data_IF_881360160481
#
_entry.id   IF_881360160481
#
_cell.length_a   1.000
_cell.length_b   1.000
_cell.length_c   1.000
_cell.angle_alpha   90.00
_cell.angle_beta   90.00
_cell.angle_gamma   90.00
#
_symmetry.space_group_name_H-M   'P 1'
#
loop_
_entity.id
_entity.type
_entity.pdbx_description
1 polymer ?
#
# COMPACT_ATOMS: atom_id res chain seq x y z
N UNK A 1 -26.47 -26.51 1.79
CA UNK A 1 -26.98 -25.01 0.91
C UNK A 1 -25.40 -24.43 1.18
N UNK A 2 -25.56 -23.71 2.97
CA UNK A 2 -24.89 -22.75 3.22
C UNK A 2 -23.17 -22.90 3.33
N UNK A 3 -23.03 -24.72 4.15
CA UNK A 3 -21.88 -24.56 3.70
C UNK A 3 -20.93 -24.98 2.47
N UNK A 4 -21.59 -25.86 1.50
CA UNK A 4 -20.97 -25.60 0.11
C UNK A 4 -20.53 -24.66 -0.45
N UNK A 5 -21.41 -23.40 -0.07
CA UNK A 5 -21.00 -21.79 -1.06
C UNK A 5 -19.98 -21.53 -0.17
N UNK A 6 -19.45 -21.79 1.61
CA UNK A 6 -18.50 -21.19 1.92
C UNK A 6 -17.16 -22.31 1.57
N UNK A 7 -17.18 -23.66 1.15
CA UNK A 7 -16.42 -24.42 0.77
C UNK A 7 -15.42 -23.92 -0.92
N UNK A 8 -16.74 -23.58 -1.80
CA UNK A 8 -16.15 -23.00 -3.35
C UNK A 8 -15.48 -21.59 -3.14
N UNK A 9 -16.17 -21.07 -2.02
CA UNK A 9 -15.77 -19.35 -1.65
C UNK A 9 -14.24 -19.35 -1.46
N UNK A 10 -13.78 -20.47 -0.44
CA UNK A 10 -12.69 -20.10 0.09
C UNK A 10 -11.57 -20.77 -0.53
N UNK A 11 -12.24 -22.02 -1.82
CA UNK A 11 -11.20 -22.35 -2.67
C UNK A 11 -11.23 -21.29 -3.88
N UNK A 12 -11.87 -20.43 -4.37
CA UNK A 12 -11.76 -19.46 -5.26
C UNK A 12 -11.09 -18.53 -4.87
N UNK A 13 -10.80 -18.06 -3.43
CA UNK A 13 -9.84 -17.02 -3.05
C UNK A 13 -8.62 -17.60 -2.89
N UNK A 14 -8.37 -18.92 -3.08
CA UNK A 14 -6.83 -19.53 -2.71
C UNK A 14 -6.33 -19.57 -4.32
N UNK A 15 -7.48 -20.07 -5.10
CA UNK A 15 -7.06 -19.45 -6.41
C UNK A 15 -6.70 -17.92 -6.61
N UNK A 16 -7.64 -17.20 -5.94
CA UNK A 16 -6.94 -15.31 -6.65
C UNK A 16 -5.80 -15.20 -5.71
N UNK A 17 -5.30 -15.85 -4.88
CA UNK A 17 -3.89 -15.80 -4.37
C UNK A 17 -2.77 -16.60 -5.02
N UNK A 18 -2.94 -16.60 -5.94
CA UNK A 18 -2.17 -17.72 -6.83
C UNK A 18 -1.94 -19.06 -6.46
N UNK A 19 -2.99 -19.88 -6.20
CA UNK A 19 -3.14 -21.02 -5.83
C UNK A 19 -2.96 -21.78 -4.45
N UNK A 20 -2.28 -20.72 -3.89
CA UNK A 20 -1.64 -21.24 -2.06
C UNK A 20 -1.65 -19.71 -1.50
N UNK A 21 -1.55 -19.88 0.09
CA UNK A 21 -1.21 -19.47 1.03
C UNK A 21 -0.74 -19.89 2.37
N UNK A 22 -1.09 -19.31 3.22
CA UNK A 22 -1.28 -19.78 4.86
C UNK A 22 -2.55 -19.42 5.21
N UNK A 23 -3.00 -20.12 6.63
CA UNK A 23 -4.28 -20.10 7.14
C UNK A 23 -4.58 -18.84 7.49
N UNK A 24 -3.51 -17.92 8.10
CA UNK A 24 -3.93 -16.18 8.65
C UNK A 24 -4.07 -15.64 6.77
N UNK A 25 -3.42 -15.97 5.97
CA UNK A 25 -3.68 -15.26 4.37
C UNK A 25 -4.83 -15.48 4.32
N UNK A 26 -5.92 -16.04 5.06
CA UNK A 26 -7.03 -16.43 4.68
C UNK A 26 -7.93 -16.30 5.11
N UNK A 27 -7.72 -16.22 6.55
CA UNK A 27 -8.33 -14.85 7.53
C UNK A 27 -8.47 -13.89 7.05
N UNK A 28 -7.74 -13.13 6.87
CA UNK A 28 -7.68 -11.58 6.31
C UNK A 28 -8.43 -11.78 5.61
N UNK A 29 -8.61 -12.01 4.25
CA UNK A 29 -9.32 -12.00 2.95
C UNK A 29 -10.57 -12.64 2.88
N UNK A 30 -11.05 -13.46 3.59
CA UNK A 30 -12.10 -14.67 3.55
C UNK A 30 -13.30 -13.35 3.87
N UNK A 31 -13.06 -12.57 4.26
CA UNK A 31 -14.36 -11.37 5.09
C UNK A 31 -14.99 -11.04 3.90
N UNK A 32 -14.65 -11.16 2.27
CA UNK A 32 -14.54 -10.22 0.96
C UNK A 32 -15.46 -11.69 0.52
N UNK A 33 -15.39 -12.41 0.44
CA UNK A 33 -15.99 -13.77 0.08
C UNK A 33 -16.74 -14.78 0.68
N UNK A 34 -17.51 -14.32 2.14
CA UNK A 34 -18.01 -15.04 3.04
C UNK A 34 -18.84 -14.12 3.30
N UNK A 35 -20.12 -14.14 3.48
CA UNK A 35 -21.74 -13.55 4.47
C UNK A 35 -21.01 -14.06 6.21
N UNK A 36 -20.42 -13.62 6.72
CA UNK A 36 -20.23 -13.76 7.64
C UNK A 36 -21.39 -13.34 9.36
N UNK A 37 -21.62 -14.55 9.90
CA UNK A 37 -22.65 -14.36 11.12
C UNK A 37 -22.12 -13.28 11.97
N UNK A 38 -22.96 -12.82 12.60
CA UNK A 38 -22.21 -12.03 14.02
C UNK A 38 -21.70 -12.15 14.71
N UNK A 39 -21.21 -13.41 15.02
CA UNK A 39 -20.95 -14.17 15.82
C UNK A 39 -19.37 -14.43 15.38
N UNK A 40 -18.90 -14.34 14.14
CA UNK A 40 -17.86 -14.67 13.81
C UNK A 40 -17.30 -13.34 13.18
N UNK A 41 -17.81 -11.91 12.87
CA UNK A 41 -17.83 -10.61 13.24
C UNK A 41 -17.31 -9.95 14.75
N UNK A 42 -17.52 -11.07 15.21
CA UNK A 42 -17.36 -10.42 16.89
C UNK A 42 -16.31 -11.16 17.40
N UNK A 43 -15.90 -12.64 16.82
CA UNK A 43 -14.79 -13.21 17.71
C UNK A 43 -13.76 -14.02 16.56
N UNK A 44 -13.15 -12.85 16.44
CA UNK A 44 -11.79 -13.44 15.39
C UNK A 44 -11.02 -14.75 15.39
N UNK A 45 -11.57 -15.59 16.90
CA UNK A 45 -10.95 -16.89 17.36
C UNK A 45 -11.89 -17.89 16.15
N UNK A 46 -13.75 -17.26 16.33
CA UNK A 46 -14.29 -18.67 15.77
C UNK A 46 -14.13 -18.40 13.87
N UNK A 47 -14.28 -17.12 13.69
CA UNK A 47 -13.95 -17.21 12.44
C UNK A 47 -12.48 -18.10 11.93
N UNK A 48 -11.81 -18.01 12.68
CA UNK A 48 -9.87 -18.96 11.98
C UNK A 48 -10.32 -20.29 12.44
N UNK A 49 -11.07 -20.84 13.47
CA UNK A 49 -11.81 -22.13 13.34
C UNK A 49 -12.88 -22.74 12.96
N UNK A 50 -14.13 -21.87 12.14
CA UNK A 50 -14.51 -22.43 10.90
C UNK A 50 -13.38 -22.59 9.79
N UNK A 51 -12.75 -21.31 9.26
CA UNK A 51 -11.77 -21.70 7.82
C UNK A 51 -10.79 -22.47 8.12
N UNK A 52 -10.27 -23.19 9.45
CA UNK A 52 -9.57 -24.07 9.28
C UNK A 52 -10.48 -25.71 9.03
N UNK A 53 -11.97 -25.63 9.76
CA UNK A 53 -12.34 -26.73 9.69
C UNK A 53 -13.02 -26.77 8.34
N UNK A 54 -13.20 -25.91 7.52
CA UNK A 54 -13.34 -25.65 5.80
C UNK A 54 -12.29 -26.55 5.01
N UNK A 55 -11.36 -26.03 5.58
CA UNK A 55 -9.66 -26.24 5.02
C UNK A 55 -9.49 -27.91 4.99
N UNK A 56 -9.96 -28.24 6.07
CA UNK A 56 -9.48 -29.65 6.36
C UNK A 56 -10.58 -30.48 5.78
N UNK A 57 -12.01 -29.95 5.02
CA UNK A 57 -12.73 -30.49 4.58
C UNK A 57 -12.70 -30.47 2.92
N UNK A 58 -12.17 -29.64 2.51
CA UNK A 58 -11.48 -29.57 1.67
C UNK A 58 -9.87 -30.40 1.01
N UNK A 59 -9.49 -30.38 2.08
CA UNK A 59 -8.16 -31.47 2.02
C UNK A 59 -8.81 -33.22 1.63
N UNK A 60 -9.66 -33.08 2.80
CA UNK A 60 -10.08 -34.52 2.88
C UNK A 60 -10.86 -34.96 1.31
N UNK A 61 -11.38 -33.96 0.48
CA UNK A 61 -11.71 -34.20 -1.17
C UNK A 61 -10.74 -34.23 -2.10
N UNK A 62 -9.90 -33.71 -1.28
CA UNK A 62 -8.99 -33.81 -2.37
C UNK A 62 -8.90 -32.31 -3.31
N UNK A 63 -9.29 -31.56 -2.73
CA UNK A 63 -9.80 -30.21 -3.48
C UNK A 63 -8.22 -29.29 -3.18
N UNK A 64 -7.98 -29.06 -1.95
CA UNK A 64 -6.10 -29.05 -1.19
C UNK A 64 -5.92 -29.68 -0.65
N UNK A 65 -4.38 -29.35 -0.53
CA UNK A 65 -3.28 -29.99 0.01
C UNK A 65 -2.04 -29.38 0.89
N UNK A 66 -1.98 -29.65 2.05
CA UNK A 66 -0.98 -29.18 2.87
C UNK A 66 0.07 -29.31 2.90
N UNK A 67 1.35 -28.51 2.32
CA UNK A 67 2.88 -29.23 2.41
C UNK A 67 3.41 -28.01 3.26
N UNK A 68 3.97 -28.30 4.94
CA UNK A 68 4.17 -27.93 5.81
C UNK A 68 3.33 -26.66 6.72
N UNK A 69 3.81 -25.64 6.14
CA UNK A 69 2.46 -24.34 6.39
C UNK A 69 1.68 -23.93 6.00
N UNK A 70 1.85 -24.05 4.12
CA UNK A 70 1.03 -23.79 2.93
C UNK A 70 0.02 -24.55 2.71
N UNK A 71 -1.02 -24.34 2.32
CA UNK A 71 -2.44 -24.72 1.64
C UNK A 71 -1.98 -24.38 0.22
N UNK A 72 -2.31 -25.38 -0.58
CA UNK A 72 -2.29 -25.23 -2.04
C UNK A 72 -3.47 -25.92 -2.58
N UNK A 73 -4.36 -25.70 -3.78
CA UNK A 73 -5.04 -25.40 -4.19
C UNK A 73 -4.74 -27.07 -5.42
N UNK A 74 -5.17 -28.35 -5.59
CA UNK A 74 -4.88 -29.59 -6.22
C UNK A 74 -5.24 -29.25 -7.80
N UNK A 75 -4.62 -30.35 -8.85
CA UNK A 75 -5.41 -30.06 -10.06
C UNK A 75 -7.25 -30.36 -10.15
N UNK A 76 -7.45 -30.96 -9.15
CA UNK A 76 -8.65 -31.65 -8.79
C UNK A 76 -9.41 -30.43 -8.26
N UNK A 77 -8.51 -29.71 -7.41
CA UNK A 77 -9.35 -28.02 -6.99
C UNK A 77 -9.81 -27.20 -8.18
N UNK A 78 -8.84 -27.40 -9.07
CA UNK A 78 -9.34 -26.38 -10.20
C UNK A 78 -10.17 -26.59 -11.21
N UNK A 79 -10.15 -28.01 -11.30
CA UNK A 79 -10.76 -28.56 -12.52
C UNK A 79 -12.56 -28.37 -11.60
N UNK A 80 -12.76 -28.85 -10.44
CA UNK A 80 -13.74 -28.58 -9.53
C UNK A 80 -14.52 -26.86 -9.88
N UNK A 81 -13.43 -25.78 -9.56
CA UNK A 81 -13.75 -24.66 -9.94
C UNK A 81 -14.39 -23.95 -11.39
N UNK A 82 -13.42 -25.04 -12.40
CA UNK A 82 -13.47 -25.02 -13.29
C UNK A 82 -15.41 -25.53 -14.27
N UNK A 83 -15.52 -26.25 -13.48
CA UNK A 83 -17.17 -27.27 -13.81
C UNK A 83 -17.73 -26.75 -12.84
N UNK A 84 -17.60 -25.60 -12.07
CA UNK A 84 -18.92 -24.26 -11.45
C UNK A 84 -18.80 -23.21 -12.42
N UNK A 85 -18.28 -23.06 -13.22
CA UNK A 85 -18.27 -22.46 -13.90
C UNK A 85 -17.60 -20.82 -13.66
N UNK A 86 -16.61 -21.36 -12.59
CA UNK A 86 -15.51 -20.15 -12.23
C UNK A 86 -14.65 -19.80 -13.18
N UNK A 87 -14.89 -18.55 -13.80
CA UNK A 87 -14.16 -18.02 -14.95
C UNK A 87 -13.34 -17.26 -13.45
N UNK A 88 -12.06 -17.47 -12.85
CA UNK A 88 -11.19 -16.62 -12.97
C UNK A 88 -11.40 -15.40 -13.36
N UNK A 89 -11.43 -14.69 -12.62
CA UNK A 89 -11.51 -12.93 -13.09
C UNK A 89 -10.14 -13.16 -13.12
N UNK A 90 -9.59 -13.31 -14.16
CA UNK A 90 -7.62 -13.23 -14.71
C UNK A 90 -8.13 -11.12 -14.54
N UNK A 91 -7.54 -10.41 -14.05
CA UNK A 91 -7.16 -9.51 -14.31
C UNK A 91 -6.23 -9.54 -15.31
N UNK A 92 -6.87 -9.30 -16.98
CA UNK A 92 -5.65 -9.32 -17.91
C UNK A 92 -4.31 -8.72 -17.34
N UNK A 93 -3.56 -9.57 -17.71
CA UNK A 93 -1.71 -9.13 -17.18
C UNK A 93 -1.87 -8.82 -18.76
N UNK A 94 -2.19 -7.67 -18.95
CA UNK A 94 -1.38 -6.35 -19.53
C UNK A 94 0.36 -7.07 -19.32
N UNK A 95 1.17 -7.49 -19.96
CA UNK A 95 2.27 -8.11 -19.45
C UNK A 95 2.88 -6.82 -18.72
N UNK A 96 2.29 -7.29 -17.27
CA UNK A 96 3.72 -5.58 -16.43
C UNK A 96 5.16 -6.29 -16.93
N UNK A 97 5.35 -5.13 -17.94
CA UNK A 97 6.28 -4.64 -18.23
C UNK A 97 7.43 -5.41 -17.11
N UNK A 98 8.45 -6.99 -17.77
CA UNK A 98 9.05 -7.41 -16.56
C UNK A 98 9.45 -6.27 -15.52
N UNK A 99 9.43 -6.60 -14.23
CA UNK A 99 9.63 -5.25 -13.43
C UNK A 99 11.43 -4.56 -13.42
N UNK A 100 10.69 -3.15 -14.20
CA UNK A 100 12.70 -2.74 -14.75
C UNK A 100 13.12 -2.56 -13.62
N UNK A 101 13.71 -3.63 -13.30
CA UNK A 101 15.21 -3.39 -12.68
C UNK A 101 15.50 -2.03 -12.71
N UNK A 102 15.38 -0.90 -13.12
CA UNK A 102 16.42 0.02 -13.32
C UNK A 102 16.92 -0.12 -12.06
N UNK A 103 18.41 -0.22 -12.07
CA UNK A 103 20.00 -0.44 -11.72
C UNK A 103 20.07 1.09 -11.00
N UNK A 104 19.72 1.29 -9.69
CA UNK A 104 19.37 2.73 -9.56
C UNK A 104 20.87 2.30 -8.28
N UNK A 105 21.95 3.24 -9.09
CA UNK A 105 23.26 3.48 -8.33
C UNK A 105 22.79 3.74 -6.34
N UNK A 106 21.76 4.26 -6.12
CA UNK A 106 21.11 4.70 -5.04
C UNK A 106 21.05 3.51 -3.86
N UNK A 107 20.04 2.52 -4.69
CA UNK A 107 19.45 1.50 -4.31
C UNK A 107 20.47 0.26 -4.05
N UNK A 108 21.59 0.30 -5.07
CA UNK A 108 23.05 -0.34 -4.35
C UNK A 108 23.50 0.09 -3.12
N UNK A 109 23.65 1.40 -3.36
CA UNK A 109 24.64 1.68 -2.32
C UNK A 109 23.75 1.37 -0.59
N UNK A 110 22.31 1.63 -0.96
CA UNK A 110 21.29 1.30 0.23
C UNK A 110 21.88 -0.19 0.89
N UNK A 111 21.50 -0.73 -0.58
CA UNK A 111 21.83 -2.24 -0.20
C UNK A 111 23.29 -2.68 0.72
N UNK A 112 24.20 -2.27 -0.08
CA UNK A 112 25.10 -2.48 0.60
C UNK A 112 25.91 -1.68 1.92
N UNK A 113 25.49 -0.73 2.15
CA UNK A 113 25.75 -0.09 3.58
C UNK A 113 25.36 -0.59 4.45
N UNK A 114 23.63 -1.28 4.50
CA UNK A 114 22.93 -1.41 5.17
C UNK A 114 24.01 -2.82 6.01
N UNK A 115 24.73 -3.59 5.17
CA UNK A 115 25.80 -4.63 5.88
C UNK A 115 27.21 -4.18 6.64
N UNK A 116 27.00 -2.96 6.20
CA UNK A 116 28.42 -2.20 6.66
C UNK A 116 27.94 -2.00 7.94
N UNK A 117 28.51 -2.57 9.11
CA UNK A 117 27.94 -2.32 10.57
C UNK A 117 29.52 -1.14 10.98
N UNK A 118 30.35 -1.14 10.32
CA UNK A 118 31.63 -0.80 10.75
C UNK A 118 31.47 1.19 10.43
N UNK A 119 30.56 1.09 9.50
CA UNK A 119 30.79 2.19 8.81
C UNK A 119 29.37 2.60 8.92
N UNK A 120 28.42 3.00 10.08
CA UNK A 120 27.35 3.49 9.88
C UNK A 120 26.93 4.45 9.05
N UNK A 121 27.68 5.59 9.15
CA UNK A 121 27.29 6.91 8.55
C UNK A 121 27.19 6.74 7.20
N UNK A 122 27.86 5.66 6.36
CA UNK A 122 27.36 5.59 4.61
C UNK A 122 25.86 5.07 5.11
N UNK A 123 25.24 3.91 5.36
CA UNK A 123 24.07 3.94 5.35
C UNK A 123 23.46 5.50 6.17
N UNK A 124 23.28 6.26 6.84
CA UNK A 124 22.62 6.92 6.96
C UNK A 124 22.44 8.19 5.93
N UNK A 125 23.78 8.45 5.67
CA UNK A 125 23.61 9.13 4.07
C UNK A 125 23.27 8.46 2.98
N UNK A 126 23.25 7.24 2.41
CA UNK A 126 22.38 6.93 1.77
C UNK A 126 20.89 6.70 1.98
N UNK A 127 20.30 6.58 2.99
CA UNK A 127 18.85 6.65 3.31
C UNK A 127 18.53 8.35 3.59
N UNK A 128 19.63 9.38 3.71
CA UNK A 128 19.09 10.66 3.34
C UNK A 128 18.85 11.46 1.56
N UNK A 129 19.88 10.60 0.86
CA UNK A 129 19.79 11.27 -0.35
C UNK A 129 18.96 10.20 -0.82
N UNK A 130 18.81 9.05 -0.57
CA UNK A 130 16.92 7.91 -0.98
C UNK A 130 16.02 9.32 -0.61
N UNK A 131 15.71 9.59 0.56
CA UNK A 131 14.69 10.65 0.64
C UNK A 131 14.45 11.92 -0.29
N UNK A 132 15.66 12.07 -0.04
CA UNK A 132 15.86 13.52 -1.47
C UNK A 132 15.79 13.41 -2.77
N UNK A 133 16.45 12.30 -3.22
CA UNK A 133 15.50 11.77 -4.62
C UNK A 133 14.21 11.79 -4.43
N UNK A 134 13.41 11.29 -3.90
CA UNK A 134 12.16 10.64 -3.61
C UNK A 134 11.08 12.15 -3.67
N UNK A 135 11.59 13.65 -3.64
CA UNK A 135 11.12 14.83 -3.51
C UNK A 135 10.92 14.98 -2.19
N UNK A 136 11.77 14.58 -0.81
CA UNK A 136 11.66 14.47 0.62
C UNK A 136 12.53 15.60 1.00
N UNK A 137 12.91 16.94 1.45
CA UNK A 137 13.86 17.42 1.29
C UNK A 137 14.09 16.76 2.95
N UNK A 138 15.58 15.95 2.99
CA UNK A 138 15.79 14.85 3.99
C UNK A 138 17.02 15.14 4.04
N UNK A 139 17.79 15.68 6.10
CA UNK A 139 18.89 15.93 6.28
C UNK A 139 19.31 14.90 6.57
N UNK A 140 20.85 14.89 6.17
CA UNK A 140 21.56 13.81 7.23
C UNK A 140 21.90 14.38 8.72
N UNK A 141 21.45 14.49 10.23
CA UNK A 141 21.56 15.05 11.11
C UNK A 141 23.01 13.90 11.79
N UNK A 142 22.78 13.38 11.71
CA UNK A 142 23.47 12.08 12.92
C UNK A 142 24.27 12.26 13.76
N UNK A 143 25.24 11.85 14.82
CA UNK A 143 26.31 12.08 16.05
C UNK A 143 24.96 11.82 17.33
N UNK A 144 25.96 11.81 18.63
CA UNK A 144 25.45 11.61 19.60
C UNK A 144 23.94 12.57 20.31
N UNK A 145 23.16 11.58 20.61
CA UNK A 145 21.88 12.38 20.86
C UNK A 145 21.18 12.64 19.78
N UNK A 146 21.28 12.50 18.44
CA UNK A 146 20.44 12.98 17.56
C UNK A 146 19.43 12.12 16.28
N UNK A 147 18.94 11.94 16.19
CA UNK A 147 18.52 10.90 15.03
C UNK A 147 19.24 11.22 13.61
N UNK A 148 19.13 9.90 13.13
CA UNK A 148 20.06 10.04 12.03
C UNK A 148 19.69 11.03 10.79
N UNK A 149 18.32 10.85 10.74
CA UNK A 149 17.53 12.03 9.79
C UNK A 149 16.85 12.56 9.84
N UNK A 150 17.00 14.07 9.48
CA UNK A 150 15.21 14.51 9.41
C UNK A 150 14.43 15.42 8.39
N UNK A 151 13.20 14.82 8.19
CA UNK A 151 12.63 15.30 6.98
C UNK A 151 11.76 16.30 7.76
N UNK A 152 11.75 17.42 7.72
CA UNK A 152 11.45 18.62 8.29
C UNK A 152 9.87 18.94 8.42
N UNK A 153 9.72 19.04 7.02
CA UNK A 153 8.34 19.40 6.35
C UNK A 153 7.09 18.50 6.28
N UNK A 154 7.24 17.28 6.89
CA UNK A 154 6.80 16.34 7.22
C UNK A 154 6.82 15.76 8.36
N UNK A 155 7.58 16.42 9.48
CA UNK A 155 7.68 16.10 10.96
C UNK A 155 8.34 14.59 10.59
N UNK A 156 9.21 14.05 10.13
CA UNK A 156 9.76 12.29 10.14
C UNK A 156 11.05 12.90 10.68
N UNK A 157 11.32 11.93 11.50
CA UNK A 157 12.70 11.18 12.00
C UNK A 157 12.88 10.03 11.57
N UNK A 158 14.30 9.59 11.11
CA UNK A 158 14.88 8.18 10.61
C UNK A 158 15.82 8.15 11.90
N UNK A 159 15.97 6.55 11.83
CA UNK A 159 16.95 6.19 12.45
C UNK A 159 17.64 4.88 11.45
N UNK A 160 18.91 5.01 10.92
CA UNK A 160 19.21 4.03 10.19
C UNK A 160 19.86 2.60 11.16
N UNK A 161 20.03 1.15 11.05
CA UNK A 161 20.32 0.48 11.54
C UNK A 161 21.08 -0.64 10.52
N UNK A 162 22.43 -0.62 10.28
CA UNK A 162 22.81 -1.67 9.62
C UNK A 162 23.63 -2.71 10.40
N UNK A 163 23.54 -3.98 10.08
CA UNK A 163 24.05 -5.05 10.10
C UNK A 163 24.64 -6.14 9.27
N UNK A 164 25.72 -6.87 9.22
CA UNK A 164 26.06 -7.72 9.06
C UNK A 164 25.15 -9.16 8.86
N UNK A 165 24.01 -9.52 9.48
CA UNK A 165 23.35 -10.57 9.54
C UNK A 165 22.10 -10.51 9.04
N UNK A 166 21.91 -9.10 8.69
CA UNK A 166 21.10 -9.06 7.80
C UNK A 166 19.32 -8.86 8.69
N UNK A 167 19.32 -9.38 9.56
CA UNK A 167 17.98 -9.22 10.47
C UNK A 167 18.38 -8.57 11.81
N UNK A 168 17.78 -7.55 11.80
CA UNK A 168 17.97 -7.13 13.42
C UNK A 168 16.95 -7.97 14.71
N UNK A 169 17.52 -8.52 15.57
CA UNK A 169 16.70 -9.21 16.39
C UNK A 169 16.27 -9.15 17.68
N UNK A 170 16.94 -7.84 17.86
CA UNK A 170 17.36 -7.43 19.54
C UNK A 170 16.49 -5.83 19.56
N UNK A 171 15.90 -5.78 20.84
CA UNK A 171 15.05 -3.90 21.26
C UNK A 171 16.33 -3.19 21.38
N UNK A 172 18.05 -3.94 22.18
CA UNK A 172 18.62 -2.49 22.63
C UNK A 172 19.76 -2.29 20.92
N UNK A 173 19.09 -3.01 20.05
CA UNK A 173 19.92 -2.87 18.64
C UNK A 173 19.47 -1.90 18.05
N UNK A 174 18.22 -1.54 18.21
CA UNK A 174 17.45 -0.67 17.85
C UNK A 174 17.42 0.92 18.00
N UNK A 175 17.12 0.69 19.85
CA UNK A 175 17.62 1.80 20.78
C UNK A 175 16.02 2.88 21.18
N UNK A 176 14.98 2.09 21.50
CA UNK A 176 13.36 2.41 21.09
C UNK A 176 13.51 3.72 22.00
N UNK A 177 14.08 3.84 23.05
CA UNK A 177 13.82 4.64 24.54
C UNK A 177 14.67 5.98 23.62
N UNK A 178 15.51 6.13 22.80
CA UNK A 178 16.47 7.13 22.25
C UNK A 178 15.35 8.12 21.55
N UNK A 179 14.52 7.38 20.76
CA UNK A 179 13.70 7.52 19.22
C UNK A 179 12.33 8.38 19.54
N UNK A 180 11.91 8.05 21.22
CA UNK A 180 10.94 8.90 21.90
C UNK A 180 11.25 10.32 22.39
N UNK A 181 12.74 10.00 22.56
CA UNK A 181 13.36 11.64 23.15
C UNK A 181 13.26 12.21 21.97
N UNK A 182 14.11 11.93 20.64
CA UNK A 182 14.19 12.44 19.77
C UNK A 182 12.77 13.35 18.98
N UNK A 183 11.47 12.39 18.99
CA UNK A 183 10.39 12.65 18.30
C UNK A 183 9.54 13.72 19.30
N UNK A 184 9.99 13.97 20.69
CA UNK A 184 9.96 15.21 21.73
C UNK A 184 10.29 16.40 21.41
N UNK A 185 11.79 15.74 21.04
CA UNK A 185 12.85 17.15 21.10
C UNK A 185 12.61 18.18 19.47
N UNK A 186 12.06 16.98 18.51
CA UNK A 186 11.99 17.67 16.84
C UNK A 186 10.68 17.82 16.97
N UNK A 187 9.35 17.57 17.61
CA UNK A 187 8.47 17.60 17.66
C UNK A 187 7.48 16.86 16.59
N UNK A 188 8.24 15.89 16.46
CA UNK A 188 8.54 14.93 14.87
C UNK A 188 6.89 14.35 15.16
N UNK A 189 6.17 14.08 14.13
CA UNK A 189 4.76 13.28 13.52
C UNK A 189 5.00 11.96 13.72
N UNK A 190 5.75 11.66 13.07
CA UNK A 190 6.38 10.39 12.51
C UNK A 190 8.00 9.62 12.81
N UNK A 191 8.40 8.22 13.50
CA UNK A 191 9.44 7.75 13.58
C UNK A 191 9.36 6.84 12.80
N UNK A 192 10.82 6.76 12.31
CA UNK A 192 10.97 5.23 11.67
C UNK A 192 12.37 4.72 11.90
N UNK A 193 12.27 3.64 11.91
CA UNK A 193 13.69 2.72 11.74
C UNK A 193 13.67 2.34 10.65
N UNK A 194 15.30 2.10 9.88
CA UNK A 194 15.78 1.87 8.19
C UNK A 194 16.35 1.10 8.47
N UNK A 195 16.59 -0.60 7.98
CA UNK A 195 17.21 -1.59 8.34
C UNK A 195 17.30 -2.78 7.06
N UNK A 196 18.29 -3.49 6.87
CA UNK A 196 18.14 -4.77 6.13
C UNK A 196 16.89 -5.74 6.43
N UNK A 197 15.91 -5.82 7.82
CA UNK A 197 15.32 -6.57 8.36
C UNK A 197 15.08 -6.35 9.90
N UNK A 198 14.06 -6.72 10.15
CA UNK A 198 13.35 -6.70 11.56
C UNK A 198 12.74 -8.45 12.05
N UNK A 199 13.58 -8.67 12.78
CA UNK A 199 12.75 -10.32 13.79
C UNK A 199 11.45 -10.08 14.16
N UNK A 200 10.64 -11.25 13.79
CA UNK A 200 9.21 -11.13 14.89
C UNK A 200 9.54 -11.12 15.91
N UNK A 201 8.81 -11.26 17.13
CA UNK A 201 8.71 -10.99 18.20
C UNK A 201 8.71 -9.50 19.11
N UNK A 202 9.77 -9.40 19.78
CA UNK A 202 9.70 -8.49 21.13
C UNK A 202 10.21 -6.84 20.19
N UNK A 203 10.79 -7.48 19.22
CA UNK A 203 11.29 -5.93 18.23
C UNK A 203 9.79 -5.53 17.72
N UNK A 204 8.84 -5.99 16.80
CA UNK A 204 8.14 -5.47 16.35
C UNK A 204 6.57 -5.30 17.27
N UNK A 205 6.58 -5.95 18.00
CA UNK A 205 5.87 -5.92 19.39
C UNK A 205 5.95 -4.60 20.19
N UNK A 206 7.01 -4.14 20.43
CA UNK A 206 7.66 -2.69 21.01
C UNK A 206 7.76 -1.61 19.68
N UNK A 207 7.88 -2.16 18.58
CA UNK A 207 7.89 -0.84 17.89
C UNK A 207 6.53 -0.48 17.69
N UNK A 208 5.23 -1.49 17.65
CA UNK A 208 3.83 -1.20 17.71
C UNK A 208 3.31 -0.80 18.63
N UNK A 209 3.90 -0.91 19.77
CA UNK A 209 3.62 -0.56 21.49
C UNK A 209 4.14 1.11 21.31
N UNK A 210 5.29 1.43 20.99
CA UNK A 210 5.72 2.86 20.43
C UNK A 210 5.29 3.82 19.68
N UNK A 211 4.68 3.17 18.64
CA UNK A 211 4.36 3.84 17.61
C UNK A 211 5.47 4.37 16.32
N UNK A 212 6.45 3.08 16.56
CA UNK A 212 7.88 3.15 15.60
C UNK A 212 7.30 2.47 14.59
N UNK A 213 7.85 2.91 13.28
CA UNK A 213 7.54 1.93 11.91
C UNK A 213 8.86 1.69 11.65
N UNK A 214 8.86 0.39 11.69
CA UNK A 214 10.37 -0.38 10.80
C UNK A 214 10.37 -0.46 9.82
N UNK A 215 11.09 -0.30 8.68
CA UNK A 215 11.05 0.05 7.57
C UNK A 215 12.03 -0.76 6.65
N UNK A 216 12.27 -1.57 6.16
CA UNK A 216 12.85 -2.72 5.48
C UNK A 216 13.81 -1.71 3.94
N UNK A 217 15.24 -1.88 4.07
CA UNK A 217 16.33 -0.86 2.85
C UNK A 217 15.18 -1.57 1.54
N UNK A 218 14.82 -2.52 1.50
CA UNK A 218 14.49 -3.21 -0.04
C UNK A 218 13.51 -2.23 -0.11
N UNK A 219 12.74 -1.68 0.64
CA UNK A 219 11.01 -1.40 0.47
C UNK A 219 11.24 0.30 -0.12
N UNK A 220 12.59 0.50 0.42
CA UNK A 220 13.01 1.99 0.05
C UNK A 220 13.23 2.18 -1.57
N UNK A 221 13.86 0.81 -1.85
CA UNK A 221 14.46 0.47 -2.84
C UNK A 221 13.06 0.51 -3.88
N UNK A 222 12.38 -0.37 -3.29
CA UNK A 222 11.14 -0.65 -4.29
C UNK A 222 10.22 0.81 -4.56
N UNK A 223 10.19 1.75 -3.92
CA UNK A 223 9.54 2.71 -4.06
C UNK A 223 10.39 3.71 -4.85
N UNK A 224 11.78 3.81 -4.55
CA UNK A 224 12.88 4.60 -5.66
C UNK A 224 12.53 4.09 -7.14
N UNK A 225 12.97 2.50 -7.59
CA UNK A 225 12.40 1.88 -8.62
C UNK A 225 10.92 2.30 -9.14
N UNK A 226 10.01 2.14 -8.41
CA UNK A 226 8.40 2.50 -8.70
C UNK A 226 8.47 4.30 -9.53
N UNK A 227 9.12 5.44 -8.14
CA UNK A 227 9.51 6.63 -8.57
C UNK A 227 9.93 7.09 -9.73
N UNK A 228 10.83 6.06 -10.40
CA UNK A 228 11.78 6.01 -11.53
C UNK A 228 11.28 5.78 -12.60
N UNK A 229 10.09 5.13 -12.61
CA UNK A 229 9.29 4.74 -13.68
C UNK A 229 8.32 5.58 -13.72
N UNK A 230 7.29 5.98 -13.05
CA UNK A 230 6.19 7.28 -12.38
C UNK A 230 5.89 7.13 -11.04
N UNK A 231 6.78 8.87 -10.93
CA UNK A 231 6.78 9.53 -9.50
C UNK A 231 5.67 9.22 -9.03
N UNK A 232 6.14 9.23 -7.42
CA UNK A 232 5.08 9.21 -6.38
C UNK A 232 4.90 10.70 -5.61
N UNK A 233 3.66 11.74 -5.63
CA UNK A 233 3.67 12.68 -4.89
C UNK A 233 4.20 12.24 -3.22
N UNK A 234 5.39 13.45 -3.16
CA UNK A 234 5.97 13.13 -1.56
C UNK A 234 5.05 12.71 -0.65
N UNK A 235 3.79 13.87 -0.45
CA UNK A 235 2.79 13.00 1.12
C UNK A 235 2.29 11.50 0.73
N UNK A 236 2.26 11.18 -0.66
CA UNK A 236 2.04 9.63 -0.89
C UNK A 236 2.44 8.34 -0.29
N UNK A 237 4.66 9.48 -0.47
CA UNK A 237 5.25 8.11 -0.07
C UNK A 237 5.16 8.27 1.95
N UNK A 238 4.95 8.85 2.35
CA UNK A 238 4.63 9.38 3.89
C UNK A 238 3.79 8.58 4.17
N UNK A 239 2.27 8.56 3.62
CA UNK A 239 1.65 7.32 3.66
C UNK A 239 1.99 6.44 3.81
N UNK A 240 2.67 6.08 2.77
CA UNK A 240 2.63 4.24 2.18
C UNK A 240 3.31 3.68 3.87
N UNK A 241 4.98 4.86 3.85
CA UNK A 241 5.35 4.15 5.04
C UNK A 241 4.98 4.41 6.22
N UNK A 242 4.48 5.45 6.73
CA UNK A 242 4.09 5.91 8.03
C UNK A 242 2.17 5.97 8.28
N UNK A 243 1.38 6.32 7.41
CA UNK A 243 0.25 5.87 7.45
C UNK A 243 -1.18 4.93 7.62
N UNK A 244 0.09 3.70 6.81
CA UNK A 244 -0.95 2.44 6.57
C UNK A 244 -1.29 1.69 7.39
N UNK A 245 -1.12 2.14 8.68
CA UNK A 245 -1.41 1.05 9.77
C UNK A 245 -0.59 0.20 10.18
N UNK A 246 0.98 -0.17 9.34
CA UNK A 246 1.44 -1.42 9.27
C UNK A 246 2.90 -1.07 10.36
N UNK A 247 3.42 -1.95 11.12
CA UNK A 247 4.41 -1.92 11.46
C UNK A 247 5.79 -1.96 11.41
N UNK A 248 5.19 -2.99 10.20
CA UNK A 248 7.20 -3.50 9.59
C UNK A 248 6.48 -2.84 7.65
N UNK A 249 7.11 -2.16 6.81
CA UNK A 249 6.97 -1.95 5.80
C UNK A 249 8.15 -2.86 4.80
N UNK A 250 7.62 -3.53 3.77
CA UNK A 250 8.12 -4.71 3.35
C UNK A 250 7.79 -3.72 1.87
N UNK A 251 8.87 -4.51 0.63
CA UNK A 251 8.66 -4.23 -0.27
C UNK A 251 7.16 -5.12 -0.90
N UNK A 252 6.79 -5.71 -0.30
CA UNK A 252 5.16 -5.84 -0.60
C UNK A 252 4.40 -4.94 0.24
N UNK A 253 4.29 -4.31 0.41
CA UNK A 253 3.86 -3.11 0.91
C UNK A 253 3.89 -2.03 0.10
N UNK A 254 4.55 -1.90 -0.74
CA UNK A 254 4.44 -1.15 -1.80
C UNK A 254 3.83 -0.77 -2.88
N UNK A 255 2.50 0.08 -2.92
CA UNK A 255 2.06 0.08 -4.02
C UNK A 255 2.29 0.66 -5.24
N UNK A 256 2.39 -0.09 -6.62
CA UNK A 256 3.03 0.56 -7.66
C UNK A 256 2.48 2.09 -8.14
N UNK A 257 3.08 2.78 -8.29
CA UNK A 257 2.30 4.33 -8.12
C UNK A 257 1.61 4.48 -9.22
N UNK A 258 1.48 3.73 -10.42
CA UNK A 258 0.22 3.56 -11.25
C UNK A 258 -1.41 3.69 -10.68
N UNK A 259 -1.24 2.89 -9.27
CA UNK A 259 -2.27 2.93 -8.68
C UNK A 259 -2.98 4.44 -8.59
N UNK A 260 -2.27 5.01 -8.10
CA UNK A 260 -3.05 6.66 -7.98
C UNK A 260 -3.13 7.44 -9.33
N UNK A 261 -2.62 6.87 -10.69
CA UNK A 261 -2.95 7.32 -11.75
C UNK A 261 -4.15 6.34 -12.25
N UNK A 262 -4.29 5.04 -11.69
CA UNK A 262 -5.91 4.35 -11.92
C UNK A 262 -7.03 5.41 -11.34
N UNK A 263 -6.82 5.38 -10.04
CA UNK A 263 -7.42 5.88 -9.09
C UNK A 263 -7.98 7.42 -9.25
N UNK A 264 -7.02 8.50 -9.89
CA UNK A 264 -7.23 9.44 -10.95
C UNK A 264 -8.36 9.32 -12.41
N UNK A 265 -7.56 8.84 -12.65
CA UNK A 265 -8.42 8.62 -13.81
C UNK A 265 -9.96 7.84 -13.87
N UNK A 266 -10.21 6.94 -12.94
CA UNK A 266 -11.46 6.70 -12.13
C UNK A 266 -12.35 7.29 -12.09
N UNK A 267 -11.65 8.50 -10.91
CA UNK A 267 -12.40 10.09 -10.35
C UNK A 267 -12.58 10.70 -11.44
N UNK A 268 -11.39 11.27 -12.43
CA UNK A 268 -12.05 12.40 -13.68
C UNK A 268 -13.25 11.61 -14.35
N UNK A 269 -13.04 9.87 -14.86
CA UNK A 269 -13.95 9.66 -16.05
C UNK A 269 -15.31 9.65 -14.98
N UNK A 270 -15.41 9.39 -13.53
CA UNK A 270 -16.70 9.35 -13.14
C UNK A 270 -17.36 10.86 -12.88
N UNK A 271 -16.47 11.96 -13.16
CA UNK A 271 -16.63 13.44 -12.63
C UNK A 271 -16.82 13.81 -14.38
N UNK A 272 -16.63 13.35 -15.13
CA UNK A 272 -17.01 13.81 -16.23
C UNK A 272 -18.81 12.97 -16.88
N UNK A 273 -18.56 11.60 -16.40
CA UNK A 273 -19.93 11.18 -16.62
C UNK A 273 -21.06 11.68 -16.02
N UNK A 274 -20.47 12.49 -14.59
CA UNK A 274 -21.99 13.15 -14.08
C UNK A 274 -22.19 14.46 -14.31
N UNK A 275 -20.99 15.00 -15.13
CA UNK A 275 -21.46 16.06 -15.72
C UNK A 275 -21.85 15.72 -17.03
N UNK A 276 -21.72 14.87 -17.91
CA UNK A 276 -22.84 14.79 -18.73
C UNK A 276 -23.93 14.33 -18.37
N UNK A 277 -24.03 13.68 -16.97
CA UNK A 277 -25.46 12.95 -16.87
C UNK A 277 -26.53 14.14 -15.94
N UNK A 278 -25.87 14.98 -15.57
CA UNK A 278 -26.81 15.98 -14.82
C UNK A 278 -27.05 17.16 -15.26
N UNK A 279 -25.86 17.09 -16.64
CA UNK A 279 -25.97 18.78 -17.04
C UNK A 279 -25.73 20.07 -16.48
N UNK A 280 -25.25 19.89 -15.28
CA UNK A 280 -24.77 21.00 -14.19
C UNK A 280 -23.36 21.33 -14.67
N UNK A 281 -23.59 22.29 -14.77
CA UNK A 281 -22.11 23.38 -15.37
C UNK A 281 -21.30 23.95 -14.11
N UNK A 282 -21.35 23.65 -13.05
CA UNK A 282 -20.10 23.94 -11.67
C UNK A 282 -20.82 23.10 -10.63
N UNK A 283 -19.46 22.94 -10.05
CA UNK A 283 -19.23 22.13 -9.03
C UNK A 283 -18.24 22.23 -7.94
N UNK A 284 -18.56 22.00 -6.74
CA UNK A 284 -17.62 22.23 -5.98
C UNK A 284 -16.67 20.73 -5.64
N UNK A 285 -15.68 20.38 -5.12
CA UNK A 285 -15.00 19.14 -4.70
C UNK A 285 -16.35 18.62 -3.48
N UNK A 286 -16.62 19.50 -2.58
CA UNK A 286 -17.13 19.23 -1.27
C UNK A 286 -18.72 18.57 -1.49
N UNK A 287 -19.40 19.01 -2.82
CA UNK A 287 -20.47 18.35 -3.23
C UNK A 287 -20.19 17.39 -3.74
N UNK A 288 -19.09 17.30 -4.70
CA UNK A 288 -18.68 15.85 -5.10
C UNK A 288 -18.81 14.67 -4.11
N UNK A 289 -18.13 14.97 -3.10
CA UNK A 289 -17.50 14.22 -2.21
C UNK A 289 -18.43 13.63 -1.25
N UNK A 290 -19.55 14.58 -0.99
CA UNK A 290 -21.20 14.20 -0.50
C UNK A 290 -21.67 13.10 -1.75
N UNK A 291 -21.75 13.34 -2.81
CA UNK A 291 -22.33 12.75 -3.95
C UNK A 291 -21.39 11.24 -3.83
N UNK A 292 -20.48 11.37 -3.64
CA UNK A 292 -20.02 9.82 -3.91
C UNK A 292 -20.00 9.25 -2.65
N UNK A 293 -19.70 9.66 -1.89
CA UNK A 293 -20.07 8.77 -0.28
C UNK A 293 -21.08 8.18 -0.01
N UNK A 294 -22.65 8.41 -0.56
CA UNK A 294 -23.70 8.07 -0.72
C UNK A 294 -24.00 7.11 -2.07
N UNK A 295 -23.09 7.14 -3.10
CA UNK A 295 -22.79 6.18 -3.88
C UNK A 295 -22.04 4.44 -3.27
N UNK A 296 -21.28 4.76 -2.40
CA UNK A 296 -20.63 3.98 -1.60
C UNK A 296 -19.19 4.08 -2.56
N UNK A 297 -18.97 5.31 -3.07
CA UNK A 297 -17.87 5.29 -3.71
C UNK A 297 -16.75 6.41 -3.00
N UNK A 298 -15.63 5.36 -2.05
CA UNK A 298 -14.74 5.79 -0.72
C UNK A 298 -13.88 6.40 -1.64
N UNK A 299 -13.67 7.85 -2.25
CA UNK A 299 -12.84 9.15 -2.99
C UNK A 299 -12.93 9.94 -1.49
N UNK A 300 -11.41 10.13 -1.34
CA UNK A 300 -11.22 11.07 -0.40
C UNK A 300 -11.41 12.35 -1.22
N UNK A 301 -12.12 13.81 -0.04
CA UNK A 301 -12.15 15.11 -0.58
C UNK A 301 -11.04 15.86 -1.04
N UNK A 302 -9.51 15.17 -0.64
CA UNK A 302 -8.39 16.02 -1.96
C UNK A 302 -8.49 15.11 -2.82
N UNK A 303 -8.52 13.90 -2.82
CA UNK A 303 -8.28 12.55 -4.18
C UNK A 303 -9.47 13.71 -5.47
N UNK A 304 -10.83 14.45 -4.90
CA UNK A 304 -11.53 14.84 -5.84
C UNK A 304 -10.97 16.71 -6.20
N UNK A 305 -10.75 16.62 -5.28
CA UNK A 305 -9.81 18.04 -5.37
C UNK A 305 -8.95 18.09 -6.41
N UNK A 306 -7.89 17.03 -6.17
CA UNK A 306 -7.01 16.93 -7.40
C UNK A 306 -7.53 16.22 -8.96
N UNK A 307 -8.14 15.71 -8.73
CA UNK A 307 -9.38 15.54 -10.38
C UNK A 307 -9.84 16.79 -10.80
N UNK A 308 -10.41 17.38 -9.82
CA UNK A 308 -10.85 18.75 -10.21
C UNK A 308 -9.91 20.03 -11.16
N UNK A 309 -9.03 19.71 -10.21
CA UNK A 309 -7.65 20.64 -10.65
C UNK A 309 -6.70 19.87 -12.11
N UNK A 310 -6.67 18.85 -12.12
CA UNK A 310 -6.08 17.94 -13.76
C UNK A 310 -7.17 18.44 -14.77
N UNK A 311 -8.42 18.58 -14.56
CA UNK A 311 -9.18 18.64 -15.51
C UNK A 311 -9.35 20.34 -15.48
N UNK A 312 -8.97 21.07 -14.89
CA UNK A 312 -8.66 22.78 -15.15
C UNK A 312 -6.88 23.28 -15.59
N UNK A 313 -6.33 22.01 -15.70
CA UNK A 313 -4.93 22.94 -16.30
C UNK A 313 -4.95 22.52 -17.61
N UNK A 314 -4.00 22.98 -18.62
CA UNK A 314 -4.02 22.98 -19.54
C UNK A 314 -3.26 21.32 -19.97
N UNK A 315 -3.50 20.67 -20.85
CA UNK A 315 -4.12 20.60 -22.33
C UNK A 315 -5.80 20.42 -21.97
N UNK A 316 -6.18 20.22 -21.05
CA UNK A 316 -7.62 19.69 -21.01
C UNK A 316 -8.67 21.20 -20.65
N UNK A 317 -8.06 21.54 -19.73
CA UNK A 317 -9.00 23.33 -19.68
C UNK A 317 -10.86 23.15 -19.78
N UNK A 318 -11.00 21.92 -19.69
CA UNK A 318 -12.36 21.31 -19.32
C UNK A 318 -13.05 22.38 -18.34
N UNK A 319 -12.40 22.46 -16.71
CA UNK A 319 -13.02 22.99 -15.90
C UNK A 319 -11.71 24.54 -15.48
N UNK A 320 -12.56 25.29 -15.00
CA UNK A 320 -12.03 26.78 -14.72
C UNK A 320 -12.80 26.65 -13.35
N UNK A 321 -11.25 26.94 -12.07
CA UNK A 321 -11.87 27.55 -10.88
C UNK A 321 -12.01 28.72 -10.56
N UNK A 322 -13.16 29.04 -10.21
CA UNK A 322 -13.63 30.26 -8.96
C UNK A 322 -14.10 30.00 -7.83
N UNK A 323 -13.02 30.86 -7.37
CA UNK A 323 -13.43 30.83 -5.49
C UNK A 323 -13.17 29.01 -5.31
N UNK A 324 -14.47 28.75 -4.64
CA UNK A 324 -14.65 27.03 -4.12
C UNK A 324 -15.55 26.17 -5.18
N UNK A 325 -15.63 26.70 -6.59
CA UNK A 325 -16.50 26.03 -7.83
C UNK A 325 -15.53 26.06 -8.67
N UNK A 326 -15.75 24.64 -9.31
CA UNK A 326 -15.34 24.25 -10.71
C UNK A 326 -16.54 24.41 -11.72
N UNK A 327 -16.32 24.98 -12.65
CA UNK A 327 -17.24 25.56 -13.68
C UNK A 327 -16.70 25.23 -15.16
N UNK A 328 -18.00 24.35 -16.21
CA UNK A 328 -17.12 23.92 -17.21
C UNK A 328 -17.00 25.14 -18.36
N UNK A 329 -15.99 25.10 -19.27
CA UNK A 329 -15.38 26.24 -19.97
C UNK A 329 -16.07 26.09 -21.18
N UNK A 330 -17.04 25.33 -21.81
CA UNK A 330 -17.89 25.23 -22.31
C UNK A 330 -18.48 23.92 -22.81
N UNK A 331 -19.36 23.66 -24.01
CA UNK A 331 -20.20 22.37 -23.67
C UNK A 331 -19.42 21.30 -23.76
N UNK A 332 -19.57 20.15 -23.05
CA UNK A 332 -19.24 19.16 -22.41
C UNK A 332 -18.80 18.27 -23.67
N UNK A 333 -19.80 18.17 -24.24
CA UNK A 333 -19.86 17.08 -25.69
C UNK A 333 -18.62 17.55 -26.66
N UNK A 334 -18.26 18.98 -26.72
CA UNK A 334 -17.83 20.00 -27.34
C UNK A 334 -16.30 19.55 -27.28
N UNK A 335 -16.19 19.77 -25.88
CA UNK A 335 -14.71 19.34 -25.13
C UNK A 335 -14.47 18.26 -24.80
N UNK A 336 -15.12 17.33 -24.71
CA UNK A 336 -14.59 15.90 -24.65
C UNK A 336 -14.13 15.51 -26.46
N UNK A 337 -14.80 15.92 -27.30
CA UNK A 337 -14.41 15.88 -28.93
C UNK A 337 -13.02 16.11 -29.30
N UNK A 338 -12.91 17.43 -28.78
CA UNK A 338 -11.21 18.29 -28.69
C UNK A 338 -10.30 17.19 -28.04
N UNK A 339 -10.55 16.77 -26.99
CA UNK A 339 -9.16 15.70 -26.36
C UNK A 339 -9.67 14.15 -26.44
N UNK A 340 -10.38 14.02 -27.91
CA UNK A 340 -10.09 12.94 -28.28
C UNK A 340 -11.16 11.45 -27.53
N UNK A 341 -11.99 11.83 -26.63
CA UNK A 341 -12.67 10.99 -25.87
C UNK A 341 -14.37 10.95 -26.62
#
# INVERSE_FOLDING_TARGET
MVRDTRKNNLLKLINELGGKGQHSDFCEKIRDYWELTEEEKRNEKKLFHHVASIEQALKASELLELQGRIWRITEKGKEHLSSMGYKPNIPTIVPQPPPITVDLPLCKQLLESQRNSDDSTMFEKAIADAFNSLGLPAKHIGGKDEPDILIGNYKVILDGKSTREGIITSEPAIGFERLERYKDKYNASHIGVVGPGFSEGYVRETAKKRGIVLIETEAICRILQNHSVYPYEPNRIVEILFNSGKVVITPKNILPSTIDQEKLIGIVAKILSDIKLTRKNSFSSRELHIAYSWQSLNFESDEIENALKFLSVAPFSILQKQNDEYTLTGDIDSLLKKIGL
#
